data_IF_115750792938
#
_entry.id   IF_115750792938
#
_cell.length_a   1.000
_cell.length_b   1.000
_cell.length_c   1.000
_cell.angle_alpha   90.00
_cell.angle_beta   90.00
_cell.angle_gamma   90.00
#
_symmetry.space_group_name_H-M   'P 1'
#
loop_
_entity.id
_entity.type
_entity.pdbx_description
1 polymer ?
#
# COMPACT_ATOMS: atom_id res chain seq x y z
N UNK A 1 -33.16 -31.81 -63.25
CA UNK A 1 -33.97 -31.26 -61.86
C UNK A 1 -32.90 -31.44 -61.17
N UNK A 2 -32.79 -29.60 -61.09
CA UNK A 2 -31.87 -28.77 -60.29
C UNK A 2 -32.22 -28.62 -58.98
N UNK A 3 -32.62 -29.77 -57.59
CA UNK A 3 -32.50 -29.73 -56.23
C UNK A 3 -31.52 -28.52 -55.84
N UNK A 4 -32.30 -27.38 -55.12
CA UNK A 4 -32.07 -26.82 -53.86
C UNK A 4 -30.36 -26.85 -53.37
N UNK A 5 -29.95 -26.01 -54.26
CA UNK A 5 -28.54 -25.24 -54.05
C UNK A 5 -28.48 -23.54 -53.93
N UNK A 6 -30.13 -23.18 -53.45
CA UNK A 6 -30.08 -21.76 -52.67
C UNK A 6 -29.89 -22.15 -51.29
N UNK A 7 -28.67 -22.07 -50.83
CA UNK A 7 -28.11 -21.62 -49.62
C UNK A 7 -29.01 -19.73 -49.49
N UNK A 8 -30.17 -19.96 -48.71
CA UNK A 8 -29.99 -18.73 -48.34
C UNK A 8 -29.45 -18.37 -47.27
N UNK A 9 -28.40 -17.91 -46.91
CA UNK A 9 -27.64 -17.20 -46.31
C UNK A 9 -28.27 -16.09 -45.98
N UNK A 10 -29.62 -16.29 -44.79
CA UNK A 10 -29.52 -15.34 -44.05
C UNK A 10 -28.56 -14.28 -43.58
N UNK A 11 -28.69 -12.72 -44.76
CA UNK A 11 -27.99 -11.77 -44.64
C UNK A 11 -27.76 -11.12 -43.48
N UNK A 12 -26.79 -11.22 -42.38
CA UNK A 12 -26.92 -10.41 -41.06
C UNK A 12 -27.78 -9.06 -41.14
N UNK A 13 -28.52 -8.79 -40.01
CA UNK A 13 -29.00 -7.47 -40.24
C UNK A 13 -28.12 -6.23 -40.05
N UNK A 14 -28.08 -5.58 -39.75
CA UNK A 14 -26.92 -4.16 -40.18
C UNK A 14 -26.71 -4.09 -38.70
N UNK A 15 -27.55 -4.41 -37.75
CA UNK A 15 -27.45 -3.96 -36.11
C UNK A 15 -26.42 -5.28 -35.83
N UNK A 16 -27.07 -6.43 -36.27
CA UNK A 16 -25.85 -7.99 -35.80
C UNK A 16 -24.61 -7.57 -36.66
N UNK A 17 -24.36 -7.22 -37.99
CA UNK A 17 -22.69 -6.85 -38.78
C UNK A 17 -22.16 -5.92 -37.24
N UNK A 18 -22.50 -4.71 -36.72
CA UNK A 18 -21.91 -3.93 -36.17
C UNK A 18 -22.22 -4.34 -34.54
N UNK A 19 -22.57 -5.36 -33.92
CA UNK A 19 -22.60 -6.08 -32.72
C UNK A 19 -21.74 -6.62 -33.28
N UNK A 20 -21.37 -7.67 -33.92
CA UNK A 20 -19.85 -8.72 -34.44
C UNK A 20 -19.10 -7.87 -34.58
N UNK A 21 -18.45 -6.78 -34.67
CA UNK A 21 -17.56 -6.01 -34.75
C UNK A 21 -16.96 -5.51 -33.59
N UNK A 22 -18.02 -5.16 -33.01
CA UNK A 22 -17.87 -4.43 -31.40
C UNK A 22 -17.07 -5.53 -30.27
N UNK A 23 -18.29 -6.84 -30.23
CA UNK A 23 -17.97 -8.01 -29.89
C UNK A 23 -16.34 -8.58 -29.95
N UNK A 24 -16.07 -8.36 -31.27
CA UNK A 24 -14.63 -9.29 -31.94
C UNK A 24 -13.47 -8.14 -31.47
N UNK A 25 -13.99 -6.71 -31.42
CA UNK A 25 -12.75 -5.62 -30.94
C UNK A 25 -12.81 -6.32 -29.26
N UNK A 26 -14.30 -6.26 -28.56
CA UNK A 26 -13.99 -6.27 -27.38
C UNK A 26 -13.25 -7.52 -27.17
N UNK A 27 -13.22 -8.62 -27.78
CA UNK A 27 -12.23 -9.96 -27.73
C UNK A 27 -10.93 -10.12 -27.99
N UNK A 28 -10.58 -9.35 -28.90
CA UNK A 28 -9.44 -8.65 -29.05
C UNK A 28 -8.55 -8.04 -27.65
N UNK A 29 -9.23 -6.78 -27.19
CA UNK A 29 -8.85 -6.45 -26.01
C UNK A 29 -8.62 -7.20 -24.83
N UNK A 30 -9.91 -8.01 -24.68
CA UNK A 30 -9.37 -9.10 -23.93
C UNK A 30 -8.30 -9.85 -23.56
N UNK A 31 -8.35 -10.42 -24.50
CA UNK A 31 -6.97 -11.61 -25.38
C UNK A 31 -5.73 -10.65 -24.98
N UNK A 32 -5.58 -9.78 -26.06
CA UNK A 32 -4.24 -9.01 -25.59
C UNK A 32 -3.69 -8.90 -23.69
N UNK A 33 -5.01 -8.13 -23.33
CA UNK A 33 -4.93 -8.19 -21.50
C UNK A 33 -4.47 -9.89 -20.96
N UNK A 34 -4.70 -10.74 -21.56
CA UNK A 34 -4.52 -11.84 -20.74
C UNK A 34 -3.15 -12.82 -21.12
N UNK A 35 -2.72 -11.96 -22.29
CA UNK A 35 -1.26 -12.25 -22.69
C UNK A 35 -0.83 -11.27 -21.80
N UNK A 36 -1.21 -10.17 -21.31
CA UNK A 36 -0.39 -9.59 -20.81
C UNK A 36 -0.24 -10.00 -19.50
N UNK A 37 -0.94 -10.47 -18.62
CA UNK A 37 -0.72 -11.24 -17.26
C UNK A 37 -0.11 -11.81 -17.84
N UNK A 38 0.01 -13.41 -18.52
CA UNK A 38 1.07 -13.99 -18.73
C UNK A 38 2.20 -13.67 -18.93
N UNK A 39 2.74 -12.84 -19.71
CA UNK A 39 4.32 -12.07 -20.13
C UNK A 39 4.22 -11.27 -18.29
N UNK A 40 3.72 -11.42 -17.72
CA UNK A 40 4.32 -10.51 -16.66
C UNK A 40 4.79 -11.58 -15.43
N UNK A 41 3.28 -12.51 -15.77
CA UNK A 41 4.37 -14.01 -15.01
C UNK A 41 5.12 -14.88 -15.50
N UNK A 42 5.41 -14.83 -16.75
CA UNK A 42 6.52 -15.61 -17.11
C UNK A 42 8.33 -14.25 -16.85
N UNK A 43 7.69 -13.39 -17.17
CA UNK A 43 8.77 -12.71 -16.70
C UNK A 43 9.02 -12.41 -14.80
N UNK A 44 7.94 -12.60 -14.30
CA UNK A 44 8.33 -12.84 -12.78
C UNK A 44 9.09 -14.04 -12.36
N UNK A 45 8.90 -15.36 -13.27
CA UNK A 45 9.17 -16.46 -13.22
C UNK A 45 10.65 -16.98 -13.61
N UNK A 46 11.03 -16.13 -14.45
CA UNK A 46 12.74 -15.84 -14.73
C UNK A 46 13.51 -15.98 -13.36
N UNK A 47 14.27 -17.16 -13.25
CA UNK A 47 15.23 -16.94 -11.91
C UNK A 47 16.04 -15.69 -11.85
N UNK A 48 16.74 -15.45 -10.59
CA UNK A 48 17.95 -14.73 -10.35
C UNK A 48 19.14 -14.98 -10.38
N UNK A 49 19.92 -14.76 -11.31
CA UNK A 49 21.90 -15.40 -11.67
C UNK A 49 22.39 -14.47 -10.71
N UNK A 50 23.05 -15.14 -9.97
CA UNK A 50 24.62 -14.82 -8.87
C UNK A 50 25.04 -13.70 -10.05
N UNK A 51 25.94 -12.31 -9.69
CA UNK A 51 27.01 -12.16 -10.32
C UNK A 51 27.99 -12.23 -9.72
N UNK A 52 29.18 -12.26 -10.58
CA UNK A 52 30.19 -12.72 -10.57
C UNK A 52 31.30 -11.53 -9.55
N UNK A 53 30.43 -10.71 -9.04
CA UNK A 53 31.06 -9.69 -8.43
C UNK A 53 29.92 -9.15 -7.68
N UNK A 54 29.98 -9.03 -6.25
CA UNK A 54 28.70 -8.17 -5.83
C UNK A 54 28.98 -6.91 -5.79
N UNK A 55 28.22 -5.84 -5.69
CA UNK A 55 28.50 -3.83 -5.84
C UNK A 55 27.44 -3.66 -4.85
N UNK A 56 27.77 -2.44 -4.16
CA UNK A 56 27.10 -1.81 -3.05
C UNK A 56 26.42 -0.71 -4.05
N UNK A 57 25.13 -0.54 -4.01
CA UNK A 57 24.40 0.71 -4.92
C UNK A 57 24.18 1.48 -4.17
N UNK A 58 23.94 1.31 -2.33
CA UNK A 58 23.37 2.31 -1.78
C UNK A 58 24.15 1.57 0.00
N UNK A 59 22.98 2.40 0.74
CA UNK A 59 22.83 2.13 2.29
C UNK A 59 20.78 1.51 2.34
N UNK A 60 20.88 0.32 3.41
CA UNK A 60 19.50 0.20 3.37
C UNK A 60 19.71 0.09 5.09
N UNK A 61 18.50 0.61 5.40
CA UNK A 61 18.41 1.22 7.38
C UNK A 61 17.13 0.36 7.66
N UNK A 62 16.74 0.18 8.27
CA UNK A 62 15.94 -1.02 9.04
C UNK A 62 15.89 -1.12 10.79
N UNK A 63 15.06 -1.50 11.05
CA UNK A 63 15.12 -1.52 12.71
C UNK A 63 15.38 -2.93 13.18
N UNK A 64 16.36 -3.23 14.31
CA UNK A 64 16.74 -4.46 14.90
C UNK A 64 16.05 -4.42 16.43
N UNK A 65 16.27 -5.13 17.46
CA UNK A 65 15.85 -5.73 18.78
C UNK A 65 16.82 -4.84 19.29
N UNK A 66 17.42 -4.15 20.54
CA UNK A 66 17.92 -3.93 21.28
C UNK A 66 18.68 -4.91 22.12
N UNK A 67 19.86 -5.02 22.02
CA UNK A 67 20.68 -6.03 22.82
C UNK A 67 20.59 -6.12 24.13
N UNK A 68 20.12 -4.82 24.69
CA UNK A 68 19.90 -4.36 26.52
C UNK A 68 18.69 -5.63 26.68
N UNK A 69 17.50 -6.44 26.17
CA UNK A 69 16.83 -6.92 26.49
C UNK A 69 17.23 -8.37 26.82
N UNK A 70 17.44 -8.47 28.06
CA UNK A 70 18.17 -9.36 28.64
C UNK A 70 17.19 -10.81 28.93
N UNK A 71 15.79 -10.71 28.85
CA UNK A 71 14.91 -11.77 28.90
C UNK A 71 14.82 -12.35 27.72
N UNK A 72 15.21 -13.79 27.50
CA UNK A 72 15.20 -15.00 26.35
C UNK A 72 13.80 -14.95 25.71
N UNK A 73 13.06 -15.11 26.16
CA UNK A 73 11.86 -15.31 26.04
C UNK A 73 11.38 -13.79 25.38
N UNK A 74 11.52 -12.48 25.56
CA UNK A 74 11.23 -11.37 25.02
C UNK A 74 12.15 -11.13 23.97
N UNK A 75 13.21 -11.55 24.15
CA UNK A 75 13.95 -11.81 22.47
C UNK A 75 13.18 -12.18 21.36
N UNK A 76 12.50 -13.67 21.84
CA UNK A 76 11.87 -14.58 20.71
C UNK A 76 10.46 -13.55 20.13
N UNK A 77 9.93 -13.16 21.06
CA UNK A 77 9.06 -12.34 20.92
C UNK A 77 8.80 -11.07 20.02
N UNK A 78 9.76 -10.58 20.57
CA UNK A 78 9.69 -9.01 20.29
C UNK A 78 10.65 -9.34 18.66
N UNK A 79 11.46 -10.19 18.71
CA UNK A 79 11.84 -10.34 17.31
C UNK A 79 10.88 -10.59 16.54
N UNK A 80 9.54 -11.75 16.56
CA UNK A 80 8.84 -11.91 15.80
C UNK A 80 7.71 -10.80 14.98
N UNK A 81 7.37 -9.78 16.17
CA UNK A 81 6.70 -8.55 16.22
C UNK A 81 7.34 -7.53 15.14
N UNK A 82 8.55 -7.42 15.47
CA UNK A 82 9.49 -6.93 14.43
C UNK A 82 9.94 -7.23 13.09
N UNK A 83 9.55 -8.66 12.67
CA UNK A 83 9.20 -9.12 11.40
C UNK A 83 7.97 -9.26 11.20
N UNK A 84 7.24 -8.37 11.47
CA UNK A 84 5.43 -8.46 10.82
C UNK A 84 5.54 -6.44 10.75
N UNK A 85 6.33 -5.87 11.28
CA UNK A 85 6.14 -4.24 11.51
C UNK A 85 7.44 -3.80 11.05
N UNK A 86 8.25 -4.51 10.66
CA UNK A 86 9.82 -4.03 10.34
C UNK A 86 9.38 -2.71 9.03
N UNK A 87 9.89 -1.38 8.86
CA UNK A 87 10.00 -0.79 7.81
C UNK A 87 11.64 -1.01 7.14
N UNK A 88 11.85 -0.83 6.19
CA UNK A 88 13.49 -0.85 5.31
C UNK A 88 12.73 0.39 4.77
N UNK A 89 14.34 1.20 4.76
CA UNK A 89 14.38 2.81 3.86
C UNK A 89 15.80 2.35 2.93
N UNK A 90 15.92 2.40 1.97
CA UNK A 90 16.86 3.29 0.67
C UNK A 90 17.26 3.87 0.89
N UNK A 91 18.54 4.07 0.50
CA UNK A 91 19.15 5.46 0.16
C UNK A 91 20.52 5.54 -0.14
N UNK A 92 20.86 6.22 -1.68
CA UNK A 92 22.23 6.37 -1.90
C UNK A 92 23.45 6.74 -0.88
N UNK A 93 22.91 7.42 -0.62
CA UNK A 93 24.51 7.88 0.57
C UNK A 93 23.35 7.39 2.33
N UNK A 94 24.44 7.53 2.89
CA UNK A 94 24.68 7.23 4.83
C UNK A 94 23.23 8.04 5.70
N UNK A 95 23.24 9.09 5.14
CA UNK A 95 22.46 10.46 5.51
C UNK A 95 21.06 10.56 5.65
N UNK A 96 20.11 9.30 4.79
CA UNK A 96 19.22 9.41 4.83
C UNK A 96 18.67 10.45 4.33
N UNK A 97 18.53 11.27 3.70
CA UNK A 97 17.86 12.80 3.81
C UNK A 97 16.91 12.98 2.53
N UNK A 98 16.22 14.08 3.02
CA UNK A 98 15.42 13.94 1.58
C UNK A 98 14.99 15.60 1.66
N UNK A 99 14.96 15.76 0.23
CA UNK A 99 14.93 17.43 -0.52
C UNK A 99 13.06 18.22 0.28
N UNK A 100 13.39 18.85 1.37
CA UNK A 100 12.20 20.37 1.79
C UNK A 100 12.33 21.71 1.32
N UNK A 101 11.30 22.14 0.55
CA UNK A 101 11.43 23.80 0.52
C UNK A 101 10.82 24.30 1.80
N UNK A 102 11.79 25.47 2.35
CA UNK A 102 11.17 25.51 3.24
C UNK A 102 11.65 27.18 3.01
N UNK A 103 10.79 28.00 3.31
CA UNK A 103 10.96 29.92 2.91
C UNK A 103 11.42 30.01 1.69
N UNK A 104 11.22 29.56 0.69
CA UNK A 104 11.61 29.32 -0.58
C UNK A 104 12.85 29.04 -1.35
N UNK A 105 13.57 28.50 -0.23
CA UNK A 105 14.62 27.44 0.06
C UNK A 105 14.87 26.22 -0.33
N UNK A 106 15.38 25.28 -0.77
CA UNK A 106 15.77 24.39 -1.02
C UNK A 106 16.53 23.64 0.00
N UNK A 107 15.84 22.77 1.18
CA UNK A 107 17.16 22.33 2.62
C UNK A 107 17.18 20.49 2.29
N UNK A 108 17.87 20.21 2.68
CA UNK A 108 18.11 18.63 3.12
C UNK A 108 17.49 18.14 4.81
N UNK A 109 16.49 18.07 4.76
CA UNK A 109 16.44 17.09 6.03
C UNK A 109 16.53 15.66 6.02
N UNK A 110 17.12 15.32 7.62
CA UNK A 110 16.78 13.72 8.01
C UNK A 110 15.43 13.30 7.42
N UNK A 111 15.51 11.75 7.07
CA UNK A 111 14.35 11.49 6.65
C UNK A 111 13.95 10.76 8.12
N UNK A 112 13.21 11.00 8.94
CA UNK A 112 12.33 10.18 9.94
C UNK A 112 11.84 8.77 9.24
N UNK A 113 12.14 7.97 10.45
CA UNK A 113 12.15 6.28 9.38
C UNK A 113 10.78 5.56 11.36
N UNK A 114 9.78 5.02 10.71
CA UNK A 114 9.15 4.74 11.77
C UNK A 114 8.75 3.28 11.32
N UNK A 115 8.28 2.30 12.65
CA UNK A 115 7.65 1.21 12.31
C UNK A 115 6.27 1.19 11.86
N UNK A 116 5.98 -0.19 11.13
CA UNK A 116 4.51 0.32 10.12
C UNK A 116 3.43 0.15 10.92
N UNK A 117 2.77 1.42 10.79
CA UNK A 117 1.62 1.21 11.37
C UNK A 117 0.88 0.59 10.84
N UNK A 118 -0.37 -0.09 12.16
CA UNK A 118 -1.06 -1.29 11.01
C UNK A 118 -2.59 -0.90 10.64
N UNK A 119 -3.24 -1.37 9.88
CA UNK A 119 -4.37 -0.77 9.38
C UNK A 119 -5.56 -1.74 10.57
N UNK A 120 -7.01 -1.20 10.57
CA UNK A 120 -8.08 -2.23 11.47
C UNK A 120 -7.87 -3.94 11.23
N UNK A 121 -7.63 -4.03 9.75
CA UNK A 121 -7.85 -5.13 9.23
C UNK A 121 -6.48 -6.25 9.39
N UNK A 122 -5.48 -5.53 9.31
CA UNK A 122 -4.27 -6.22 9.90
C UNK A 122 -3.99 -6.19 11.22
N UNK A 123 -4.68 -5.51 12.00
CA UNK A 123 -4.37 -5.64 13.44
C UNK A 123 -5.79 -6.51 14.20
N UNK A 124 -6.75 -6.62 13.46
CA UNK A 124 -7.75 -7.75 14.43
C UNK A 124 -8.81 -8.06 12.71
N UNK A 125 -9.19 -9.17 12.99
CA UNK A 125 -10.02 -10.06 11.88
C UNK A 125 -9.67 -10.99 11.32
N UNK A 126 -9.92 -12.07 10.60
CA UNK A 126 -9.73 -13.14 9.73
C UNK A 126 -8.69 -12.86 8.96
N UNK A 127 -7.92 -11.95 8.71
CA UNK A 127 -6.77 -11.93 7.85
C UNK A 127 -5.54 -10.86 9.19
N UNK A 128 -5.72 -10.39 10.25
CA UNK A 128 -4.93 -10.12 11.48
C UNK A 128 -3.28 -10.98 10.85
N UNK A 129 -2.45 -10.05 11.31
CA UNK A 129 -0.68 -10.49 11.34
C UNK A 129 -0.90 -10.52 12.98
N UNK A 130 -1.75 -10.28 13.44
CA UNK A 130 -0.94 -10.56 14.96
C UNK A 130 -1.90 -11.43 15.71
N UNK A 131 -1.02 -11.78 16.71
CA UNK A 131 -1.29 -12.77 18.01
C UNK A 131 -2.19 -11.69 18.48
N UNK A 132 -2.96 -12.95 19.81
CA UNK A 132 -3.69 -11.69 20.69
C UNK A 132 -3.00 -10.98 21.82
N UNK A 133 -1.76 -12.14 21.92
CA UNK A 133 -0.80 -11.25 23.32
C UNK A 133 -0.39 -9.95 22.55
N UNK A 134 0.24 -9.94 21.21
CA UNK A 134 0.78 -8.97 20.30
C UNK A 134 0.54 -8.02 20.70
N UNK A 135 -0.91 -7.66 20.28
CA UNK A 135 -1.99 -6.93 20.16
C UNK A 135 -2.27 -6.24 21.27
N UNK A 136 -1.57 -6.87 22.65
CA UNK A 136 -1.40 -5.95 23.61
C UNK A 136 -0.46 -4.84 23.21
N UNK A 137 0.42 -4.85 22.49
CA UNK A 137 1.31 -4.16 22.42
C UNK A 137 0.90 -3.03 21.50
N UNK A 138 0.09 -2.83 20.64
CA UNK A 138 -0.47 -1.69 19.97
C UNK A 138 -1.63 -0.67 20.26
N UNK A 139 -1.58 0.64 20.47
CA UNK A 139 -2.49 1.58 20.60
C UNK A 139 -3.49 2.16 19.45
N UNK A 140 -4.29 2.31 19.49
CA UNK A 140 -4.64 2.67 18.13
C UNK A 140 -4.97 4.13 18.18
N UNK A 141 -4.55 5.08 16.89
CA UNK A 141 -4.74 6.18 17.04
C UNK A 141 -5.13 6.87 16.18
N UNK A 142 -5.59 7.92 16.44
CA UNK A 142 -6.65 8.51 14.92
C UNK A 142 -5.83 9.72 14.40
N UNK A 143 -5.61 9.14 12.59
CA UNK A 143 -4.85 9.92 12.10
C UNK A 143 -6.23 10.48 10.92
N UNK A 144 -5.95 11.73 10.63
CA UNK A 144 -6.19 12.77 9.79
C UNK A 144 -5.78 12.05 8.35
N UNK A 145 -6.50 11.44 7.29
CA UNK A 145 -5.97 11.05 5.83
C UNK A 145 -6.55 12.64 5.08
N UNK A 146 -5.84 13.29 4.43
CA UNK A 146 -5.78 14.05 3.54
C UNK A 146 -6.55 13.64 2.41
N UNK A 147 -6.81 12.69 1.90
CA UNK A 147 -7.08 12.44 0.46
C UNK A 147 -8.30 11.82 0.88
N UNK A 148 -8.69 10.93 2.02
CA UNK A 148 -10.67 10.76 2.13
C UNK A 148 -11.10 11.81 2.83
N UNK A 149 -10.47 12.96 3.48
CA UNK A 149 -10.62 14.15 4.17
C UNK A 149 -11.19 13.56 5.78
N UNK A 150 -10.88 12.04 6.06
CA UNK A 150 -11.63 11.58 7.27
C UNK A 150 -10.89 10.82 8.27
N UNK A 151 -10.91 10.93 9.29
CA UNK A 151 -10.40 10.50 10.74
C UNK A 151 -10.05 8.81 10.22
N UNK A 152 -9.37 8.23 10.30
CA UNK A 152 -8.96 6.62 10.70
C UNK A 152 -8.31 6.31 11.56
N UNK A 153 -8.84 5.39 12.51
CA UNK A 153 -7.92 4.39 13.26
C UNK A 153 -7.07 4.07 12.84
N UNK A 154 -5.29 4.06 13.16
CA UNK A 154 -4.15 3.51 12.71
C UNK A 154 -3.92 2.63 14.58
N UNK A 155 -3.20 1.49 14.02
CA UNK A 155 -2.67 0.86 15.24
C UNK A 155 -0.94 1.59 15.27
N UNK A 156 -0.66 2.25 16.47
CA UNK A 156 0.57 2.24 16.45
C UNK A 156 1.38 1.41 17.72
N UNK A 157 2.46 0.48 17.46
CA UNK A 157 3.24 -0.13 18.45
C UNK A 157 3.75 0.63 19.60
N UNK A 158 3.29 0.25 20.97
CA UNK A 158 3.92 1.25 21.99
C UNK A 158 4.77 1.49 22.55
N UNK A 159 5.87 0.49 22.32
CA UNK A 159 7.07 0.46 22.54
C UNK A 159 8.36 1.11 21.61
N UNK A 160 8.13 1.88 20.60
CA UNK A 160 9.14 1.48 19.92
C UNK A 160 11.01 1.85 20.26
N UNK A 161 10.88 2.39 21.43
CA UNK A 161 12.45 2.23 22.16
C UNK A 161 13.25 1.09 22.58
N UNK A 162 12.60 -0.52 21.94
CA UNK A 162 12.95 -1.35 22.33
C UNK A 162 13.35 -1.79 21.11
N UNK A 163 13.66 -1.21 19.92
CA UNK A 163 14.20 -1.20 19.15
C UNK A 163 15.15 -0.39 18.74
N UNK A 164 16.12 -0.39 17.39
CA UNK A 164 17.21 0.44 17.70
C UNK A 164 17.56 0.82 15.80
N UNK A 165 17.84 1.97 15.20
CA UNK A 165 17.65 1.64 13.92
C UNK A 165 19.22 1.25 13.36
N UNK A 166 19.36 0.35 12.51
CA UNK A 166 20.64 0.46 11.81
C UNK A 166 21.09 0.39 10.54
N UNK A 167 21.93 0.83 10.19
CA UNK A 167 22.12 1.29 8.85
C UNK A 167 23.56 -0.03 8.10
N UNK A 168 22.76 -0.98 7.08
CA UNK A 168 24.31 -1.39 6.26
C UNK A 168 23.86 -0.98 4.87
N UNK A 169 25.42 -1.50 4.41
CA UNK A 169 25.38 -1.55 2.46
C UNK A 169 24.35 -2.14 2.39
N UNK A 170 23.64 -1.64 0.73
CA UNK A 170 22.80 -2.58 0.02
C UNK A 170 23.71 -2.84 -0.91
N UNK A 171 23.88 -4.39 -0.56
CA UNK A 171 24.88 -5.23 -1.76
C UNK A 171 23.65 -6.07 -2.75
N UNK A 172 24.58 -5.54 -4.31
CA UNK A 172 23.35 -6.00 -5.09
C UNK A 172 24.53 -7.34 -5.38
N UNK A 173 23.69 -8.22 -5.01
CA UNK A 173 24.42 -9.90 -5.61
C UNK A 173 23.88 -10.68 -7.05
N UNK A 174 23.13 -10.50 -7.01
CA UNK A 174 22.22 -11.26 -7.87
C UNK A 174 21.45 -10.14 -9.03
N UNK A 175 21.40 -10.72 -10.18
CA UNK A 175 20.25 -9.90 -11.30
C UNK A 175 19.13 -10.57 -12.20
N UNK A 176 18.72 -9.65 -12.57
CA UNK A 176 17.20 -10.65 -13.28
C UNK A 176 17.98 -11.15 -14.91
N UNK A 177 17.73 -11.50 -15.54
CA UNK A 177 18.23 -11.70 -16.59
C UNK A 177 17.42 -11.10 -17.95
N UNK A 178 17.25 -10.60 -18.78
CA UNK A 178 16.26 -9.74 -19.77
C UNK A 178 15.75 -10.68 -20.86
N UNK A 179 14.82 -11.22 -21.23
CA UNK A 179 13.95 -11.83 -21.55
C UNK A 179 13.81 -10.78 -23.07
N UNK A 180 14.41 -10.43 -23.83
CA UNK A 180 14.34 -9.84 -25.01
C UNK A 180 13.10 -9.94 -26.01
N UNK A 181 12.57 -10.91 -26.36
CA UNK A 181 11.44 -11.90 -26.83
C UNK A 181 9.85 -10.88 -26.28
N UNK A 182 10.29 -11.27 -24.62
CA UNK A 182 8.94 -10.96 -23.79
C UNK A 182 8.90 -9.83 -23.42
N UNK A 183 9.94 -9.29 -23.86
CA UNK A 183 9.82 -7.43 -23.69
C UNK A 183 9.74 -7.08 -25.24
N UNK A 184 10.28 -7.80 -26.36
CA UNK A 184 9.22 -6.99 -27.50
C UNK A 184 7.45 -7.24 -27.55
N UNK A 185 7.65 -8.58 -27.14
CA UNK A 185 6.06 -8.70 -26.87
C UNK A 185 4.70 -7.71 -26.12
N UNK A 186 5.71 -7.25 -24.96
CA UNK A 186 5.00 -6.57 -23.73
C UNK A 186 5.14 -5.20 -24.49
N UNK A 187 5.95 -4.56 -25.35
CA UNK A 187 5.98 -3.35 -25.93
C UNK A 187 4.70 -3.18 -27.13
N UNK A 188 4.90 -4.10 -27.65
CA UNK A 188 3.67 -4.65 -28.94
C UNK A 188 2.47 -4.31 -28.07
N UNK A 189 2.07 -5.21 -27.02
CA UNK A 189 0.85 -5.31 -26.32
C UNK A 189 0.47 -3.60 -25.66
N UNK A 190 1.42 -3.36 -25.34
CA UNK A 190 1.25 -1.43 -24.68
C UNK A 190 0.96 -0.78 -25.97
N UNK A 191 1.75 -0.62 -26.56
CA UNK A 191 1.52 0.10 -28.22
C UNK A 191 -0.24 -0.31 -28.38
N UNK A 192 -0.55 -0.83 -28.81
CA UNK A 192 -2.18 -1.68 -28.66
C UNK A 192 -2.68 -0.84 -27.74
N UNK A 193 -2.49 -0.81 -26.59
CA UNK A 193 -3.45 0.08 -25.53
C UNK A 193 -2.87 1.69 -25.50
N UNK A 194 -1.82 2.11 -25.69
CA UNK A 194 -1.82 3.65 -25.46
C UNK A 194 -3.12 4.21 -26.70
N UNK A 195 -3.82 3.20 -27.89
CA UNK A 195 -4.66 3.74 -28.53
C UNK A 195 -6.49 4.15 -27.41
N UNK A 196 -6.36 5.35 -27.64
CA UNK A 196 -7.45 5.63 -26.74
C UNK A 196 -8.80 4.99 -26.82
N UNK A 197 -9.13 4.20 -27.90
CA UNK A 197 -10.41 3.14 -28.11
C UNK A 197 -10.27 1.79 -27.55
N UNK A 198 -8.95 1.68 -27.32
CA UNK A 198 -8.78 0.19 -26.58
C UNK A 198 -8.76 0.52 -25.60
N UNK A 199 -7.85 1.69 -24.69
CA UNK A 199 -7.64 2.06 -23.28
C UNK A 199 -9.48 1.94 -22.83
N UNK A 200 -9.89 2.54 -23.60
CA UNK A 200 -11.39 2.94 -22.76
C UNK A 200 -12.15 1.81 -22.85
N UNK A 201 -12.00 0.74 -23.68
CA UNK A 201 -12.69 -0.79 -23.58
C UNK A 201 -12.03 -1.80 -22.19
N UNK A 202 -10.93 -1.18 -22.59
CA UNK A 202 -9.62 -2.21 -21.12
C UNK A 202 -10.44 -1.34 -19.52
N UNK A 203 -10.21 -0.25 -19.49
CA UNK A 203 -10.88 0.33 -18.54
C UNK A 203 -12.12 0.21 -18.42
N UNK A 204 -13.22 0.56 -18.81
CA UNK A 204 -14.79 0.49 -19.04
C UNK A 204 -15.57 -1.20 -18.62
N UNK A 205 -14.67 -1.93 -19.47
CA UNK A 205 -15.31 -3.21 -19.48
C UNK A 205 -14.55 -4.50 -18.51
N UNK A 206 -12.64 -4.31 -18.35
CA UNK A 206 -12.03 -5.55 -17.76
C UNK A 206 -11.80 -4.82 -16.47
N UNK A 207 -10.87 -3.53 -16.57
CA UNK A 207 -10.20 -3.48 -15.18
C UNK A 207 -11.42 -2.51 -14.46
N UNK A 208 -11.79 -1.62 -14.55
CA UNK A 208 -12.71 -1.49 -14.21
C UNK A 208 -14.19 -1.13 -13.99
N UNK A 209 -14.59 -2.22 -12.98
CA UNK A 209 -15.90 -1.92 -13.24
C UNK A 209 -16.58 -0.62 -12.70
N UNK A 210 -17.32 -0.12 -14.14
CA UNK A 210 -18.11 0.85 -14.65
C UNK A 210 -18.30 1.90 -13.38
N UNK A 211 -18.19 2.68 -12.84
CA UNK A 211 -18.34 3.67 -12.07
C UNK A 211 -19.88 3.65 -11.63
N UNK A 212 -19.79 2.64 -10.06
CA UNK A 212 -21.11 2.73 -8.92
C UNK A 212 -20.95 4.05 -8.09
N UNK A 213 -21.08 4.85 -8.42
CA UNK A 213 -21.45 6.15 -7.69
C UNK A 213 -22.04 5.68 -6.24
N UNK A 214 -22.11 4.70 -5.45
CA UNK A 214 -22.46 3.79 -4.64
C UNK A 214 -21.65 3.21 -3.65
N UNK A 215 -20.43 2.71 -3.69
CA UNK A 215 -19.16 2.65 -3.45
C UNK A 215 -18.82 3.65 -1.99
N UNK A 216 -19.38 4.79 -1.84
CA UNK A 216 -19.35 5.39 -0.53
C UNK A 216 -19.57 4.46 0.90
N UNK A 217 -18.93 3.67 1.23
CA UNK A 217 -19.39 2.43 2.34
C UNK A 217 -19.78 3.48 3.51
N UNK A 218 -20.99 3.72 4.01
CA UNK A 218 -21.52 4.98 5.11
C UNK A 218 -21.36 3.91 6.30
N UNK A 219 -19.54 3.91 6.52
CA UNK A 219 -19.34 3.89 7.66
C UNK A 219 -19.95 5.13 8.57
N UNK A 220 -20.52 5.03 10.21
CA UNK A 220 -21.19 5.44 10.86
C UNK A 220 -19.46 5.96 11.53
N UNK A 221 -19.35 7.14 11.44
CA UNK A 221 -18.21 7.36 12.24
C UNK A 221 -18.64 7.35 13.54
N UNK A 222 -17.65 6.50 14.61
CA UNK A 222 -17.78 6.08 15.60
C UNK A 222 -17.89 7.37 16.63
N UNK A 223 -17.35 8.07 16.26
CA UNK A 223 -16.86 9.41 17.11
C UNK A 223 -17.78 10.49 17.09
N UNK A 224 -19.24 10.59 16.01
CA UNK A 224 -19.93 11.30 15.81
C UNK A 224 -21.26 11.55 17.54
N UNK A 225 -21.16 10.52 18.21
CA UNK A 225 -22.07 10.58 19.19
C UNK A 225 -21.70 11.32 20.53
N UNK A 226 -19.66 11.38 20.53
CA UNK A 226 -19.50 12.01 21.61
C UNK A 226 -19.37 14.02 21.09
N UNK A 227 -20.39 14.54 21.67
CA UNK A 227 -20.24 15.94 21.67
C UNK A 227 -18.70 16.59 22.39
N UNK A 228 -17.65 16.39 21.80
CA UNK A 228 -16.82 16.55 22.17
C UNK A 228 -16.82 18.68 22.66
N UNK A 229 -16.53 18.28 24.30
CA UNK A 229 -16.65 20.11 24.74
C UNK A 229 -15.96 20.75 23.93
N UNK A 230 -16.15 21.93 23.19
CA UNK A 230 -15.30 22.35 22.61
C UNK A 230 -14.90 23.31 23.29
N UNK A 231 -13.84 23.03 24.40
CA UNK A 231 -13.39 23.76 25.56
C UNK A 231 -12.22 24.18 24.73
N UNK A 232 -12.00 25.33 24.41
CA UNK A 232 -10.98 26.19 24.12
C UNK A 232 -9.80 26.27 25.11
N UNK A 233 -9.62 25.93 26.29
CA UNK A 233 -9.06 26.01 27.48
C UNK A 233 -7.78 25.13 26.88
N UNK A 234 -6.21 25.83 26.60
CA UNK A 234 -4.62 25.18 26.46
C UNK A 234 -4.74 23.62 27.27
N UNK A 235 -4.15 22.67 27.12
CA UNK A 235 -4.19 21.64 27.68
C UNK A 235 -3.34 22.10 29.46
N UNK A 236 -2.95 23.55 29.51
CA UNK A 236 -2.24 24.12 31.04
C UNK A 236 -3.07 24.57 31.39
N UNK A 237 -3.96 25.02 31.16
CA UNK A 237 -5.01 25.48 31.90
C UNK A 237 -5.88 24.22 32.27
N UNK A 238 -6.13 23.10 31.84
CA UNK A 238 -7.06 22.19 32.15
C UNK A 238 -6.40 21.53 33.30
N UNK A 239 -5.00 21.41 33.18
CA UNK A 239 -4.41 20.64 34.55
C UNK A 239 -3.73 21.48 35.70
N UNK A 240 -3.81 22.85 35.30
CA UNK A 240 -3.94 23.88 36.41
C UNK A 240 -5.51 23.60 36.94
N UNK A 241 -6.42 23.82 36.74
CA UNK A 241 -7.84 23.73 36.98
C UNK A 241 -7.92 22.65 37.78
N UNK A 242 -7.43 21.39 36.99
CA UNK A 242 -7.51 20.11 37.99
C UNK A 242 -6.61 20.17 39.31
N UNK A 243 -5.81 20.39 39.43
CA UNK A 243 -4.72 20.57 40.37
C UNK A 243 -5.28 21.33 41.19
N UNK A 244 -5.89 23.09 41.26
CA UNK A 244 -6.81 23.50 42.00
C UNK A 244 -8.09 23.09 42.52
N UNK A 245 -8.77 21.81 41.71
CA UNK A 245 -9.94 21.22 42.40
C UNK A 245 -9.05 19.94 43.32
N UNK A 246 -8.79 19.69 42.94
CA UNK A 246 -7.78 18.56 44.08
C UNK A 246 -7.34 19.24 45.59
N UNK A 247 -7.12 20.05 45.22
CA UNK A 247 -6.53 21.38 46.62
C UNK A 247 -7.61 21.70 46.96
N UNK A 248 -8.41 22.08 46.50
CA UNK A 248 -10.03 22.81 47.73
C UNK A 248 -10.78 21.34 47.95
N UNK A 249 -10.41 20.06 47.74
CA UNK A 249 -10.62 18.78 47.88
C UNK A 249 -10.32 18.28 49.21
N UNK A 250 -8.82 18.68 49.40
CA UNK A 250 -8.08 18.62 50.71
C UNK A 250 -7.54 19.70 51.79
N UNK A 251 -8.85 20.59 51.38
CA UNK A 251 -8.76 21.62 52.21
C UNK A 251 -10.29 21.20 52.92
N UNK A 252 -11.21 20.24 52.63
CA UNK A 252 -12.34 20.07 53.18
C UNK A 252 -12.75 18.78 54.20
N UNK A 253 -10.78 18.20 54.30
CA UNK A 253 -10.86 17.57 55.77
C UNK A 253 -10.16 17.81 56.80
#
# INVERSE_FOLDING_TARGET
MEDSIFFSTRLRTKRARKRSVKTAKEKNVRDKYKRRKEIFKEQKAIPLVPLKEPYQKGFERYFVLREDIKKENDIKFFTQILKKINTSQYAETRKFVKKRKRNGKRIYVPRIQELKQLQPYEYSGSHSILNDEERRYFACIQVYDPKTKRFKGIYEFLQPWRFRLIIKPNMITHYKPLDIDLKREEAQIDHFFDKYKNQGILLKKIVGGGYSYERKPKFKNPFTKRKFFNNKNSATEIAEMMIEQEHQLSKRH
#
